data_IF_644364999287
#
_entry.id   IF_644364999287
#
_cell.length_a   1.000
_cell.length_b   1.000
_cell.length_c   1.000
_cell.angle_alpha   90.00
_cell.angle_beta   90.00
_cell.angle_gamma   90.00
#
_symmetry.space_group_name_H-M   'P 1'
#
loop_
_entity.id
_entity.type
_entity.pdbx_description
1 polymer ?
#
# COMPACT_ATOMS: atom_id res chain seq x y z
N UNK A 1 -6.54 79.78 -38.73
CA UNK A 1 -4.97 78.31 -38.52
C UNK A 1 -5.36 77.51 -37.61
N UNK A 2 -6.14 76.31 -37.58
CA UNK A 2 -6.32 75.35 -36.55
C UNK A 2 -5.07 74.53 -36.36
N UNK A 3 -4.57 74.52 -35.19
CA UNK A 3 -3.45 73.41 -35.35
C UNK A 3 -4.61 72.28 -34.82
N UNK A 4 -4.22 70.83 -35.85
CA UNK A 4 -4.23 69.30 -35.50
C UNK A 4 -3.26 69.05 -34.39
N UNK A 5 -3.57 68.32 -33.49
CA UNK A 5 -2.68 67.69 -33.00
C UNK A 5 -3.05 66.52 -33.06
N UNK A 6 -2.02 65.58 -32.92
CA UNK A 6 -1.54 63.86 -33.77
C UNK A 6 -1.49 63.13 -32.84
N UNK A 7 -2.69 62.55 -32.36
CA UNK A 7 -2.50 61.81 -31.15
C UNK A 7 -2.55 60.01 -31.66
N UNK A 8 -1.12 59.72 -31.24
CA UNK A 8 -0.85 58.15 -31.56
C UNK A 8 -1.44 57.40 -30.97
N UNK A 9 -2.33 56.67 -31.25
CA UNK A 9 -3.09 55.86 -30.22
C UNK A 9 -2.13 54.40 -31.04
N UNK A 10 -1.19 53.97 -29.62
CA UNK A 10 -0.57 53.02 -29.55
C UNK A 10 -1.44 51.79 -29.45
N UNK A 11 -2.07 51.01 -30.40
CA UNK A 11 -2.52 49.72 -29.85
C UNK A 11 -2.18 48.37 -29.31
N UNK A 12 -2.11 47.99 -27.90
CA UNK A 12 -1.20 46.85 -27.80
C UNK A 12 -2.36 45.84 -28.04
N UNK A 13 -2.19 44.78 -28.98
CA UNK A 13 -2.36 43.81 -28.93
C UNK A 13 -1.96 42.62 -28.52
N UNK A 14 -3.16 42.38 -27.56
CA UNK A 14 -2.57 40.80 -26.65
C UNK A 14 -2.92 39.91 -27.35
N UNK A 15 -1.58 39.59 -28.04
CA UNK A 15 -1.73 38.19 -28.70
C UNK A 15 -1.71 36.74 -27.67
N UNK A 16 -2.95 36.56 -27.34
CA UNK A 16 -3.37 35.57 -26.67
C UNK A 16 -2.96 34.50 -27.75
N UNK A 17 -2.60 34.18 -28.00
CA UNK A 17 -1.54 32.72 -28.66
C UNK A 17 -1.86 31.26 -28.27
N UNK A 18 -3.12 30.54 -28.12
CA UNK A 18 -3.48 29.66 -28.14
C UNK A 18 -3.02 28.07 -28.73
N UNK A 19 -1.59 27.59 -28.51
CA UNK A 19 -1.51 26.22 -29.41
C UNK A 19 -2.27 25.67 -29.54
N UNK A 20 -2.81 25.12 -30.82
CA UNK A 20 -3.63 23.69 -30.95
C UNK A 20 -3.17 22.79 -30.52
N UNK A 21 -3.66 21.84 -29.88
CA UNK A 21 -3.38 20.59 -29.45
C UNK A 21 -3.03 19.66 -30.91
N UNK A 22 -1.59 19.11 -30.63
CA UNK A 22 -1.41 18.46 -31.34
C UNK A 22 -2.06 16.72 -32.08
N UNK A 23 -1.78 16.34 -32.74
CA UNK A 23 -2.45 14.95 -33.01
C UNK A 23 -1.78 13.89 -31.94
N UNK A 24 -0.73 13.92 -31.56
CA UNK A 24 -0.13 13.18 -30.48
C UNK A 24 -0.41 13.16 -29.07
N UNK A 25 -0.78 14.60 -28.84
CA UNK A 25 -1.73 14.82 -27.50
C UNK A 25 -2.62 14.50 -27.61
N UNK A 26 -3.49 14.63 -28.41
CA UNK A 26 -4.88 14.26 -28.50
C UNK A 26 -4.70 12.55 -28.02
N UNK A 27 -3.68 11.88 -28.71
CA UNK A 27 -3.98 9.92 -28.27
C UNK A 27 -3.55 9.74 -27.65
N UNK A 28 -2.36 10.67 -26.70
CA UNK A 28 -2.00 9.97 -25.40
C UNK A 28 -2.72 10.63 -24.67
N UNK A 29 -3.25 11.92 -24.96
CA UNK A 29 -4.84 11.76 -24.06
C UNK A 29 -5.83 10.89 -23.30
N UNK A 30 -6.29 10.44 -24.70
CA UNK A 30 -7.36 9.08 -24.52
C UNK A 30 -6.46 7.64 -24.02
N UNK A 31 -5.34 7.59 -24.32
CA UNK A 31 -4.74 6.42 -23.36
C UNK A 31 -4.68 6.81 -22.15
N UNK A 32 -4.09 7.75 -21.53
CA UNK A 32 -3.75 8.34 -20.00
C UNK A 32 -5.53 8.02 -19.36
N UNK A 33 -6.19 8.77 -20.10
CA UNK A 33 -8.22 8.39 -19.69
C UNK A 33 -8.47 6.83 -19.86
N UNK A 34 -7.82 6.07 -20.79
CA UNK A 34 -8.06 4.88 -20.95
C UNK A 34 -7.13 3.88 -19.80
N UNK A 35 -5.87 4.19 -19.66
CA UNK A 35 -5.72 3.68 -18.26
C UNK A 35 -5.85 3.50 -17.02
N UNK A 36 -6.91 4.69 -16.68
CA UNK A 36 -7.38 5.49 -15.47
C UNK A 36 -8.81 4.97 -15.53
N UNK A 37 -9.56 3.91 -16.66
CA UNK A 37 -10.67 3.21 -16.46
C UNK A 37 -10.36 1.91 -15.79
N UNK A 38 -9.19 1.67 -16.16
CA UNK A 38 -9.01 0.10 -15.90
C UNK A 38 -8.24 -0.24 -14.93
N UNK A 39 -6.99 0.90 -14.41
CA UNK A 39 -6.01 0.79 -13.17
C UNK A 39 -5.84 1.94 -12.46
N UNK A 40 -5.20 2.57 -11.45
CA UNK A 40 -4.75 3.70 -10.78
C UNK A 40 -3.37 3.80 -10.99
N UNK A 41 -3.19 5.08 -11.06
CA UNK A 41 -1.93 5.51 -11.19
C UNK A 41 -1.73 6.73 -10.43
N UNK A 42 -0.35 7.07 -9.83
CA UNK A 42 -0.08 8.71 -9.92
C UNK A 42 0.46 9.08 -10.71
N UNK A 43 0.40 10.77 -10.88
CA UNK A 43 0.38 11.54 -12.21
C UNK A 43 2.23 11.00 -12.44
N UNK A 44 3.10 11.11 -11.92
CA UNK A 44 4.52 10.53 -12.36
C UNK A 44 4.29 8.97 -12.91
N UNK A 45 3.74 7.95 -12.43
CA UNK A 45 3.76 6.67 -13.22
C UNK A 45 2.95 6.55 -13.95
N UNK A 46 1.64 7.29 -14.28
CA UNK A 46 1.08 7.34 -15.65
C UNK A 46 1.66 8.57 -16.65
N UNK A 47 2.42 9.38 -16.51
CA UNK A 47 3.29 10.08 -17.25
C UNK A 47 4.92 9.17 -18.18
N UNK A 48 4.69 8.32 -16.87
CA UNK A 48 5.91 7.17 -16.96
C UNK A 48 5.66 5.86 -18.60
N UNK A 49 4.47 5.39 -17.78
CA UNK A 49 3.84 4.95 -18.35
C UNK A 49 3.57 5.28 -20.37
N UNK A 50 2.84 6.39 -20.59
CA UNK A 50 2.98 6.91 -21.48
C UNK A 50 4.52 7.13 -22.36
N UNK A 51 5.57 7.46 -21.73
CA UNK A 51 7.02 7.62 -22.12
C UNK A 51 7.00 5.91 -22.70
N UNK A 52 6.39 5.08 -21.90
CA UNK A 52 6.97 3.46 -22.14
C UNK A 52 6.49 3.32 -23.50
N UNK A 53 4.99 3.55 -23.72
CA UNK A 53 4.06 3.68 -25.36
C UNK A 53 4.71 4.54 -25.95
N UNK A 54 5.80 4.95 -25.92
CA UNK A 54 6.60 5.73 -26.86
C UNK A 54 6.02 7.15 -27.41
N UNK A 55 5.31 8.15 -26.60
CA UNK A 55 4.81 8.97 -26.75
C UNK A 55 6.15 10.01 -26.14
N UNK A 56 6.15 11.49 -26.62
CA UNK A 56 7.23 12.51 -26.35
C UNK A 56 7.23 12.28 -24.86
N UNK A 57 7.99 13.22 -23.83
CA UNK A 57 7.75 13.45 -22.34
C UNK A 57 6.72 14.54 -22.32
N UNK A 58 6.62 15.42 -23.42
CA UNK A 58 6.25 16.64 -23.38
C UNK A 58 4.79 16.35 -23.94
N UNK A 59 4.34 15.22 -24.94
CA UNK A 59 3.00 14.92 -24.93
C UNK A 59 2.18 14.28 -23.82
N UNK A 60 3.19 13.28 -22.99
CA UNK A 60 2.66 12.39 -22.32
C UNK A 60 2.55 13.72 -20.82
N UNK A 61 3.41 14.29 -20.10
CA UNK A 61 3.10 15.56 -19.34
C UNK A 61 1.57 16.40 -19.49
N UNK A 62 1.50 17.04 -21.22
CA UNK A 62 0.25 17.37 -21.45
C UNK A 62 -0.55 16.55 -21.16
N UNK A 63 -1.07 15.36 -21.82
CA UNK A 63 -1.92 14.06 -21.59
C UNK A 63 -2.71 14.42 -20.39
N UNK A 64 -0.79 13.61 -19.23
CA UNK A 64 -1.47 13.68 -17.96
C UNK A 64 -2.20 15.10 -17.53
N UNK A 65 -1.74 16.68 -17.53
CA UNK A 65 -2.14 17.20 -17.42
C UNK A 65 -3.90 17.60 -17.50
N UNK A 66 -4.24 17.31 -18.67
CA UNK A 66 -5.33 17.29 -19.16
C UNK A 66 -6.41 16.17 -19.12
N UNK A 67 -6.12 14.85 -18.80
CA UNK A 67 -7.28 13.89 -18.52
C UNK A 67 -7.74 13.95 -17.58
N UNK A 68 -7.60 14.91 -16.59
CA UNK A 68 -9.26 15.24 -15.50
C UNK A 68 -9.13 14.10 -14.56
N UNK A 69 -8.12 13.64 -14.67
CA UNK A 69 -7.70 12.66 -13.30
C UNK A 69 -7.79 13.39 -11.67
N UNK A 70 -8.43 13.40 -10.62
CA UNK A 70 -8.25 13.73 -9.20
C UNK A 70 -7.32 12.66 -8.84
N UNK A 71 -5.75 12.82 -8.31
CA UNK A 71 -4.87 12.74 -8.29
C UNK A 71 -5.16 12.40 -6.93
N UNK A 72 -5.96 12.06 -5.95
CA UNK A 72 -6.55 12.24 -4.68
C UNK A 72 -7.56 10.78 -4.50
N UNK A 73 -8.03 11.00 -5.69
CA UNK A 73 -9.18 9.58 -6.22
C UNK A 73 -8.34 8.57 -6.54
N UNK A 74 -7.41 8.42 -7.30
CA UNK A 74 -6.67 7.56 -8.16
C UNK A 74 -5.74 6.70 -6.49
N UNK A 75 -5.44 7.70 -5.71
CA UNK A 75 -4.39 7.51 -4.09
C UNK A 75 -5.84 6.64 -3.68
N UNK A 76 -7.01 6.71 -3.23
CA UNK A 76 -8.02 6.11 -2.81
C UNK A 76 -8.05 4.89 -3.50
N UNK A 77 -8.23 4.96 -4.95
CA UNK A 77 -8.84 3.60 -5.51
C UNK A 77 -7.46 2.43 -5.69
N UNK A 78 -6.25 3.24 -5.82
CA UNK A 78 -5.28 2.56 -5.46
C UNK A 78 -4.69 1.51 -3.70
N UNK A 79 -4.73 2.64 -3.00
CA UNK A 79 -5.21 2.18 -1.73
C UNK A 79 -5.98 0.47 -1.64
N UNK A 80 -7.64 1.41 -1.81
CA UNK A 80 -8.49 0.13 -1.74
C UNK A 80 -8.19 -1.16 -2.61
N UNK A 81 -7.55 -1.21 -3.80
CA UNK A 81 -6.78 -2.01 -4.53
C UNK A 81 -6.04 -3.22 -4.07
N UNK A 82 -4.79 -2.33 -3.04
CA UNK A 82 -3.82 -3.17 -2.40
C UNK A 82 -4.57 -3.82 -1.29
N UNK A 83 -5.03 -3.02 -0.53
CA UNK A 83 -6.35 -3.84 0.54
C UNK A 83 -6.98 -4.75 0.26
N UNK A 84 -7.77 -5.38 -0.95
CA UNK A 84 -8.29 -5.96 -1.93
C UNK A 84 -7.54 -7.77 -1.42
N UNK A 85 -6.19 -6.96 -1.71
CA UNK A 85 -4.96 -8.59 -2.23
C UNK A 85 -4.54 -8.65 -0.96
N UNK A 86 -3.95 -7.41 -0.22
CA UNK A 86 -3.00 -7.59 1.18
C UNK A 86 -3.84 -6.99 2.25
N UNK A 87 -3.29 -7.17 3.76
CA UNK A 87 -3.37 -6.09 4.42
C UNK A 87 -2.03 -5.26 4.37
N UNK A 88 -1.79 -4.30 5.43
CA UNK A 88 -1.07 -3.46 5.53
C UNK A 88 -1.12 -2.15 7.01
N UNK A 89 -0.35 -1.85 6.95
CA UNK A 89 -0.28 -1.39 8.52
C UNK A 89 -0.81 0.17 7.73
N UNK A 90 -0.97 1.13 9.05
CA UNK A 90 -1.24 2.73 8.20
C UNK A 90 -0.33 3.37 7.66
N UNK A 91 0.81 3.29 7.90
CA UNK A 91 2.57 3.55 7.72
C UNK A 91 2.64 2.64 6.49
N UNK A 92 2.73 1.32 6.83
CA UNK A 92 3.42 0.57 5.58
C UNK A 92 2.53 1.04 3.98
N UNK A 93 0.69 1.33 4.18
CA UNK A 93 0.05 1.77 2.89
C UNK A 93 0.85 3.22 2.62
N UNK A 94 0.70 3.68 3.14
CA UNK A 94 1.65 5.42 2.94
C UNK A 94 2.53 4.73 2.39
N UNK A 95 3.66 4.34 2.97
CA UNK A 95 4.58 4.01 2.07
C UNK A 95 4.49 3.59 0.98
N UNK A 96 4.11 2.64 0.60
CA UNK A 96 3.74 1.97 -0.71
C UNK A 96 3.31 2.44 -1.79
N UNK A 97 1.76 3.86 -1.41
CA UNK A 97 1.69 4.72 -2.38
C UNK A 97 2.63 5.45 -2.70
N UNK A 98 3.38 5.89 -1.83
CA UNK A 98 4.62 6.75 -1.74
C UNK A 98 5.85 6.31 -2.78
N UNK A 99 6.17 4.77 -2.79
CA UNK A 99 6.90 4.36 -3.57
C UNK A 99 5.97 4.09 -4.42
N UNK A 100 4.75 4.05 -5.24
CA UNK A 100 3.85 4.38 -6.44
C UNK A 100 4.07 5.68 -7.15
N UNK A 101 4.85 6.44 -6.59
CA UNK A 101 4.67 7.82 -6.42
C UNK A 101 4.00 8.88 -6.11
N UNK A 102 2.97 8.25 -5.88
CA UNK A 102 2.13 9.49 -5.05
C UNK A 102 2.78 10.35 -4.29
N UNK A 103 2.37 11.78 -3.86
CA UNK A 103 2.45 12.37 -3.12
C UNK A 103 2.28 12.18 -1.26
N UNK A 104 3.08 12.40 0.03
CA UNK A 104 2.67 12.10 0.78
C UNK A 104 1.47 12.45 1.34
N UNK A 105 0.99 13.92 1.04
CA UNK A 105 -0.66 14.23 1.08
C UNK A 105 -1.32 13.37 0.43
N UNK A 106 -1.29 12.96 -1.17
CA UNK A 106 -1.91 11.84 -1.68
C UNK A 106 -1.96 10.92 -0.82
N UNK A 107 -0.57 10.04 -0.30
CA UNK A 107 -1.23 8.63 0.03
C UNK A 107 -1.80 8.71 1.04
N UNK A 108 -1.54 9.95 2.34
CA UNK A 108 -1.84 9.75 3.61
C UNK A 108 -3.67 9.79 3.13
N UNK A 109 -4.23 10.70 2.12
CA UNK A 109 -5.54 10.49 1.80
C UNK A 109 -5.84 9.53 1.50
N UNK A 110 -5.63 9.10 0.50
CA UNK A 110 -5.72 7.71 0.23
C UNK A 110 -5.91 6.80 1.14
N UNK A 111 -5.08 6.98 1.85
CA UNK A 111 -5.42 5.59 3.14
C UNK A 111 -6.78 6.14 3.68
N UNK A 112 -6.80 7.25 4.17
CA UNK A 112 -7.74 7.99 5.55
C UNK A 112 -9.18 7.82 4.67
N UNK A 113 -9.40 7.89 3.27
CA UNK A 113 -10.22 7.87 2.24
C UNK A 113 -10.84 6.32 1.79
N UNK A 114 -10.25 5.58 2.15
CA UNK A 114 -10.43 4.08 1.85
C UNK A 114 -11.85 3.75 2.38
N UNK A 115 -12.29 2.70 1.89
CA UNK A 115 -14.11 2.33 2.19
C UNK A 115 -14.09 1.74 3.68
N UNK A 116 -12.70 1.48 4.29
CA UNK A 116 -12.22 1.10 5.20
C UNK A 116 -12.07 1.75 6.51
N UNK A 117 -11.18 3.27 6.13
CA UNK A 117 -11.07 4.62 7.00
C UNK A 117 -12.05 5.24 7.33
N UNK A 118 -13.38 5.28 7.27
CA UNK A 118 -14.71 5.75 7.46
C UNK A 118 -15.00 5.12 8.76
N UNK A 119 -14.57 4.18 9.43
CA UNK A 119 -14.80 3.58 10.61
C UNK A 119 -13.62 4.25 11.65
N UNK A 120 -13.77 4.88 12.34
CA UNK A 120 -12.46 5.01 13.69
C UNK A 120 -11.61 4.71 13.10
N UNK A 121 -10.40 5.59 12.79
CA UNK A 121 -8.76 5.23 12.96
C UNK A 121 -8.63 4.02 13.52
N UNK A 122 -8.45 3.68 14.40
CA UNK A 122 -8.62 2.74 15.51
C UNK A 122 -8.81 1.33 15.19
N UNK A 123 -10.08 0.84 14.76
CA UNK A 123 -10.41 -0.02 14.17
C UNK A 123 -10.39 -0.75 12.97
N UNK A 124 -9.94 0.91 12.11
CA UNK A 124 -9.57 0.41 10.43
C UNK A 124 -8.42 -0.04 11.04
N UNK A 125 -6.98 -0.12 11.62
CA UNK A 125 -5.74 -0.50 12.04
C UNK A 125 -5.60 -1.78 12.63
N UNK A 126 -6.33 -2.01 13.33
CA UNK A 126 -6.76 -2.85 14.16
C UNK A 126 -7.45 -4.68 13.57
N UNK A 127 -8.40 -4.50 12.28
CA UNK A 127 -8.76 -4.95 11.37
C UNK A 127 -7.71 -5.30 10.23
N UNK A 128 -6.88 -4.19 9.98
CA UNK A 128 -5.77 -5.08 9.01
C UNK A 128 -4.55 -5.99 9.91
N UNK A 129 -4.19 -5.70 10.82
CA UNK A 129 -3.88 -6.17 11.65
C UNK A 129 -4.14 -7.77 12.18
N UNK A 130 -5.33 -8.00 12.51
CA UNK A 130 -6.24 -8.82 12.18
C UNK A 130 -6.46 -9.82 11.34
N UNK A 131 -6.07 -9.50 9.86
CA UNK A 131 -6.62 -10.06 8.93
C UNK A 131 -5.17 -10.54 8.88
N UNK A 132 -3.90 -9.73 8.78
CA UNK A 132 -2.61 -10.08 8.88
C UNK A 132 -2.34 -11.19 9.52
N UNK A 133 -2.20 -11.02 10.47
CA UNK A 133 -1.80 -12.07 11.72
C UNK A 133 -2.67 -13.37 11.29
N UNK A 134 -4.42 -13.24 11.14
CA UNK A 134 -4.82 -14.67 10.42
C UNK A 134 -4.20 -14.73 8.82
N UNK A 135 -3.67 -14.49 8.04
CA UNK A 135 -2.67 -14.86 7.17
C UNK A 135 -1.61 -15.55 7.34
N UNK A 136 -0.82 -15.22 8.41
CA UNK A 136 0.54 -15.76 8.77
C UNK A 136 -0.17 -17.21 9.52
N UNK A 137 -0.86 -17.14 10.56
CA UNK A 137 -1.37 -18.51 11.37
C UNK A 137 -1.91 -19.56 10.15
N UNK A 138 -2.18 -18.98 9.28
CA UNK A 138 -2.49 -20.09 7.52
C UNK A 138 -1.58 -20.74 6.89
N UNK A 139 -0.54 -20.22 7.06
CA UNK A 139 0.72 -20.60 6.16
C UNK A 139 1.87 -21.07 7.16
N UNK A 140 2.17 -20.66 8.70
CA UNK A 140 2.75 -20.99 9.49
C UNK A 140 2.92 -21.31 10.96
N UNK A 141 3.80 -21.59 11.31
CA UNK A 141 3.49 -21.60 13.33
C UNK A 141 4.25 -20.57 14.06
N UNK A 142 3.18 -20.00 15.12
CA UNK A 142 4.02 -18.40 15.51
C UNK A 142 3.52 -18.52 17.00
N UNK A 143 4.55 -18.20 17.76
CA UNK A 143 4.02 -17.72 19.01
C UNK A 143 3.31 -16.64 19.25
N UNK A 144 2.25 -16.38 20.49
CA UNK A 144 1.51 -15.06 20.44
C UNK A 144 2.75 -14.00 20.23
N UNK A 145 3.98 -14.33 21.39
CA UNK A 145 4.88 -12.98 20.81
C UNK A 145 5.61 -12.61 19.66
N UNK A 146 6.17 -13.71 18.86
CA UNK A 146 6.81 -13.46 18.10
C UNK A 146 5.73 -13.19 16.96
N UNK A 147 4.44 -13.75 16.55
CA UNK A 147 2.99 -12.82 16.08
C UNK A 147 3.27 -11.25 16.18
N UNK A 148 3.18 -10.73 17.61
CA UNK A 148 2.89 -9.48 17.72
C UNK A 148 4.50 -8.69 16.94
N UNK A 149 5.68 -8.87 17.54
CA UNK A 149 6.97 -8.89 16.97
C UNK A 149 6.54 -8.92 15.06
N UNK A 150 6.53 -9.73 15.41
CA UNK A 150 6.52 -9.73 13.30
C UNK A 150 5.34 -8.93 12.50
N UNK A 151 4.10 -8.02 13.39
CA UNK A 151 3.31 -7.06 13.20
C UNK A 151 4.33 -5.81 13.42
N UNK A 152 4.63 -5.85 14.40
CA UNK A 152 5.42 -4.56 14.78
C UNK A 152 6.45 -3.79 13.63
N UNK A 153 7.13 -4.92 13.17
CA UNK A 153 8.32 -5.33 12.23
C UNK A 153 7.79 -4.57 11.14
N UNK A 154 6.58 -5.11 10.36
CA UNK A 154 5.74 -4.50 9.63
C UNK A 154 4.79 -3.32 9.82
N UNK A 155 5.60 -2.26 10.66
CA UNK A 155 4.81 -0.71 11.32
C UNK A 155 3.43 -1.05 11.74
N UNK A 156 2.77 -2.14 12.39
CA UNK A 156 1.45 -2.13 13.07
C UNK A 156 1.93 -1.78 14.32
N UNK A 157 1.17 -1.11 14.83
CA UNK A 157 1.62 -0.52 16.85
C UNK A 157 1.20 -1.71 17.16
N UNK A 158 2.11 -1.21 18.25
CA UNK A 158 2.45 -2.48 19.67
C UNK A 158 0.50 -2.89 20.14
N UNK A 159 -0.06 -1.61 20.02
CA UNK A 159 -1.81 -2.17 20.23
C UNK A 159 -2.58 -2.70 19.54
N UNK A 160 -2.10 -2.64 18.08
CA UNK A 160 -3.07 -2.94 16.94
C UNK A 160 -2.44 -4.19 17.08
N UNK A 161 -1.13 -5.03 17.18
CA UNK A 161 -0.41 -6.00 16.93
C UNK A 161 -0.93 -6.92 17.95
N UNK A 162 -1.20 -6.28 19.43
CA UNK A 162 -1.84 -6.90 20.17
C UNK A 162 -2.80 -7.43 20.27
N UNK A 163 -3.60 -6.56 19.73
CA UNK A 163 -5.22 -6.74 19.59
C UNK A 163 -5.44 -7.50 18.33
N UNK A 164 -4.41 -7.69 17.20
CA UNK A 164 -4.69 -8.71 16.71
C UNK A 164 -4.03 -9.96 17.08
N UNK A 165 -3.57 -10.11 17.72
CA UNK A 165 -2.96 -11.53 18.76
C UNK A 165 -3.89 -12.09 19.66
N UNK A 166 -4.82 -11.16 20.29
CA UNK A 166 -5.89 -11.23 21.34
C UNK A 166 -6.90 -11.78 20.37
N UNK A 167 -7.05 -11.38 19.22
CA UNK A 167 -8.54 -11.44 18.56
C UNK A 167 -8.43 -12.68 17.32
N UNK A 168 -7.52 -12.99 16.54
CA UNK A 168 -6.89 -13.92 15.78
C UNK A 168 -7.54 -15.66 15.76
N UNK A 169 -8.10 -15.52 17.29
CA UNK A 169 -9.12 -17.06 17.78
C UNK A 169 -7.63 -18.24 17.14
N UNK A 170 -6.25 -17.87 17.46
CA UNK A 170 -5.45 -18.72 17.28
C UNK A 170 -5.39 -19.98 18.79
N UNK A 171 -5.78 -21.51 18.34
CA UNK A 171 -4.84 -22.07 19.24
C UNK A 171 -3.45 -22.35 19.57
N UNK A 172 -2.84 -21.65 20.91
CA UNK A 172 -0.98 -21.45 20.57
C UNK A 172 -0.80 -22.88 21.00
N UNK A 173 -1.31 -23.92 21.46
CA UNK A 173 -0.91 -25.21 21.13
C UNK A 173 -0.66 -25.69 19.73
N UNK A 174 -1.54 -25.62 19.00
CA UNK A 174 -1.78 -25.66 17.64
C UNK A 174 -0.80 -24.92 17.04
N UNK A 175 -0.63 -23.80 17.55
CA UNK A 175 0.70 -23.30 17.07
C UNK A 175 2.16 -23.62 16.92
N UNK A 176 2.18 -24.10 18.14
CA UNK A 176 3.71 -24.73 18.95
C UNK A 176 3.53 -25.61 18.32
N UNK A 177 3.02 -26.71 17.89
CA UNK A 177 2.66 -28.21 17.15
C UNK A 177 3.20 -27.77 15.65
N UNK A 178 2.59 -26.91 15.27
CA UNK A 178 2.93 -26.62 13.51
C UNK A 178 4.61 -26.00 13.65
N UNK A 179 4.85 -25.37 14.48
CA UNK A 179 6.65 -24.80 14.31
C UNK A 179 6.79 -25.51 14.42
N UNK A 180 7.08 -26.64 15.85
CA UNK A 180 7.78 -28.19 15.42
C UNK A 180 7.33 -28.79 15.09
N UNK A 181 6.74 -29.10 14.22
CA UNK A 181 6.66 -30.11 12.81
C UNK A 181 7.45 -29.27 11.54
N UNK A 182 7.34 -28.20 11.43
CA UNK A 182 8.36 -27.18 10.40
C UNK A 182 9.83 -27.82 10.95
N UNK A 183 10.28 -27.37 12.15
CA UNK A 183 11.72 -27.47 12.69
C UNK A 183 11.90 -29.12 12.68
N UNK A 184 11.47 -29.98 12.94
CA UNK A 184 11.96 -30.93 13.08
C UNK A 184 12.06 -31.86 11.64
N UNK A 185 11.00 -31.35 10.52
CA UNK A 185 10.97 -31.83 9.06
C UNK A 185 12.03 -31.31 8.42
N UNK A 186 12.79 -29.47 8.73
CA UNK A 186 13.68 -29.13 7.91
C UNK A 186 15.31 -29.71 8.71
N UNK A 187 15.14 -29.49 9.71
CA UNK A 187 16.96 -29.30 10.44
C UNK A 187 16.64 -30.57 11.58
N UNK A 188 15.88 -31.46 11.05
CA UNK A 188 15.52 -33.03 12.02
C UNK A 188 16.44 -32.82 13.47
N UNK A 189 15.91 -32.06 14.16
CA UNK A 189 16.22 -31.54 15.69
C UNK A 189 15.84 -33.06 16.33
N UNK A 190 16.45 -32.93 17.26
CA UNK A 190 15.99 -33.75 18.44
C UNK A 190 15.29 -33.04 19.78
N UNK A 191 14.37 -33.44 20.19
CA UNK A 191 13.23 -33.19 21.52
C UNK A 191 13.53 -32.34 22.20
N UNK A 192 14.88 -32.55 22.70
CA UNK A 192 15.75 -30.97 23.62
C UNK A 192 15.71 -30.16 22.94
N UNK A 193 16.71 -30.02 21.60
CA UNK A 193 16.75 -28.77 20.62
C UNK A 193 15.54 -28.08 20.50
N UNK A 194 14.40 -29.07 19.77
CA UNK A 194 13.26 -28.63 19.45
C UNK A 194 12.12 -27.54 20.58
N UNK A 195 12.31 -28.47 21.82
CA UNK A 195 11.69 -27.62 23.11
C UNK A 195 12.36 -25.95 23.19
N UNK A 196 14.41 -25.91 23.18
CA UNK A 196 14.49 -24.76 23.40
C UNK A 196 14.20 -23.82 22.21
N UNK A 197 14.27 -24.39 21.00
CA UNK A 197 13.86 -23.66 20.06
C UNK A 197 12.67 -22.53 20.06
N UNK A 198 11.49 -23.71 20.21
CA UNK A 198 10.26 -22.96 20.56
C UNK A 198 10.17 -21.79 21.63
N UNK A 199 10.82 -22.59 22.87
CA UNK A 199 10.88 -21.08 24.00
C UNK A 199 12.13 -19.74 23.04
N UNK A 200 13.38 -19.97 22.10
CA UNK A 200 13.93 -19.07 21.64
C UNK A 200 12.82 -17.71 20.84
N UNK A 201 11.46 -19.06 20.13
CA UNK A 201 10.55 -17.97 19.36
C UNK A 201 9.34 -17.54 19.75
N UNK A 202 9.55 -17.77 21.43
CA UNK A 202 8.65 -16.92 22.45
C UNK A 202 7.35 -17.88 22.87
N UNK A 203 7.13 -19.30 22.58
CA UNK A 203 6.60 -20.03 23.50
C UNK A 203 6.63 -20.05 24.69
N UNK A 204 5.16 -20.25 25.31
CA UNK A 204 5.53 -20.82 26.92
C UNK A 204 6.02 -21.85 27.14
N UNK A 205 6.65 -22.14 28.07
CA UNK A 205 7.17 -23.67 28.60
C UNK A 205 6.05 -24.50 28.32
N UNK A 206 4.19 -24.41 28.38
CA UNK A 206 3.88 -25.60 28.63
C UNK A 206 3.55 -25.46 26.94
N UNK A 207 3.15 -24.58 26.01
CA UNK A 207 3.39 -24.86 24.95
C UNK A 207 4.05 -25.40 23.70
N UNK A 208 5.30 -25.10 24.06
CA UNK A 208 6.84 -25.82 23.76
C UNK A 208 6.67 -27.07 23.84
N UNK A 209 6.46 -27.72 25.39
CA UNK A 209 6.46 -28.81 25.62
C UNK A 209 5.05 -29.79 24.73
N UNK A 210 4.19 -28.67 24.79
CA UNK A 210 3.27 -29.40 23.67
C UNK A 210 3.46 -29.58 22.39
N UNK A 211 3.66 -28.65 21.77
CA UNK A 211 4.20 -29.21 20.51
C UNK A 211 5.17 -29.75 20.45
N UNK A 212 6.25 -29.80 21.21
CA UNK A 212 7.67 -30.93 20.93
C UNK A 212 6.78 -32.58 21.20
N UNK A 213 5.83 -32.77 22.01
CA UNK A 213 5.19 -34.13 22.69
C UNK A 213 4.32 -34.13 21.41
N UNK A 214 3.82 -33.28 20.79
CA UNK A 214 2.53 -33.91 19.67
C UNK A 214 3.11 -34.35 18.52
N UNK A 215 4.77 -34.18 18.11
CA UNK A 215 5.64 -34.38 17.01
C UNK A 215 6.89 -35.26 17.11
N UNK A 216 7.58 -35.48 18.13
CA UNK A 216 8.38 -36.25 18.81
C UNK A 216 7.49 -37.49 19.48
N UNK A 217 7.41 -39.13 18.94
CA UNK A 217 6.99 -39.99 19.24
C UNK A 217 7.66 -41.09 19.33
#
# INVERSE_FOLDING_TARGET
MKKVCCVVLVFFISVSMVFAVTASQSKAQKKAESYLKYSSFSYERLVDQLIFDGYSELDAKYAVDRCGADWKEQAVKKANSYLKYSSFSYSGLIDQLEYEGFTSEQAKYGVEHTALGSSNSTSFSQEQALKKAQSYLKISGFSRQGLIEQLEFEGFTNSDATYAANNCKANWNEQAERCAKNYITIMNMSASELKDQLLFEGFTSAEASYGVSAVCK
#
